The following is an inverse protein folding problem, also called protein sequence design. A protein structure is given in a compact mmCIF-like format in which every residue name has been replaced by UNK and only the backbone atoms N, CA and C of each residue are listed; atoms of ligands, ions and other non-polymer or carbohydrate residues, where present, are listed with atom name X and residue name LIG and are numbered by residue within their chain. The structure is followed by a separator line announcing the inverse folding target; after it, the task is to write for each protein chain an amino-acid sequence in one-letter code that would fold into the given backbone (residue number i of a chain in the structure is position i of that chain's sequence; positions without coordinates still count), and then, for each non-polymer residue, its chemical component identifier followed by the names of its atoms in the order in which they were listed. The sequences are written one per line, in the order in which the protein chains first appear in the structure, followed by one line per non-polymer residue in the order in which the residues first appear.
data_IF_622031739581
#
_entry.id   IF_622031739581
#
_cell.length_a   1.000
_cell.length_b   1.000
_cell.length_c   1.000
_cell.angle_alpha   90.00
_cell.angle_beta   90.00
_cell.angle_gamma   90.00
#
_symmetry.space_group_name_H-M   'P 1'
#
loop_
_entity.id
_entity.type
_entity.pdbx_description
1 polymer ?
#
# COMPACT_ATOMS: atom_id res chain seq x y z
N UNK A 1 6.46 -26.90 12.90
CA UNK A 1 7.05 -26.31 12.06
C UNK A 1 6.44 -26.54 10.60
N UNK A 2 6.31 -25.25 9.69
CA UNK A 2 6.14 -25.54 8.32
C UNK A 2 7.17 -24.61 7.65
N UNK A 3 7.19 -25.56 6.64
CA UNK A 3 7.93 -25.17 5.39
C UNK A 3 6.81 -24.21 3.88
N UNK A 4 7.25 -22.89 4.31
CA UNK A 4 6.24 -21.75 3.65
C UNK A 4 7.10 -21.11 1.94
N UNK A 5 6.44 -20.77 1.64
CA UNK A 5 7.07 -20.19 -0.42
C UNK A 5 5.80 -18.94 0.29
N UNK A 6 6.40 -18.08 0.41
CA UNK A 6 5.81 -16.38 -0.38
C UNK A 6 6.28 -16.10 -1.41
N UNK A 7 5.15 -16.06 -2.59
CA UNK A 7 5.35 -16.07 -3.60
C UNK A 7 4.77 -14.11 -4.07
N UNK A 8 5.73 -13.48 -4.81
CA UNK A 8 5.82 -11.95 -4.96
C UNK A 8 6.12 -12.00 -6.48
N UNK A 9 5.25 -11.20 -7.48
CA UNK A 9 6.06 -10.38 -8.59
C UNK A 9 6.55 -9.65 -7.99
N UNK A 10 7.82 -9.19 -8.85
CA UNK A 10 9.25 -8.42 -8.95
C UNK A 10 9.16 -7.65 -10.17
N UNK A 11 8.69 -6.05 -10.01
CA UNK A 11 9.30 -5.63 -11.42
C UNK A 11 11.29 -5.03 -10.80
N UNK A 12 11.87 -5.02 -11.50
CA UNK A 12 13.09 -5.16 -11.60
C UNK A 12 13.39 -3.64 -10.93
N UNK A 13 14.54 -3.59 -10.08
CA UNK A 13 14.77 -2.05 -9.59
C UNK A 13 13.37 -1.46 -8.77
N UNK A 14 11.95 -1.81 -8.99
CA UNK A 14 11.29 -0.99 -8.39
C UNK A 14 11.04 -2.32 -6.70
N UNK A 15 11.37 -1.04 -5.77
CA UNK A 15 11.06 -1.62 -4.39
C UNK A 15 9.90 -0.45 -3.57
N UNK A 16 8.77 -1.04 -3.31
CA UNK A 16 7.49 -0.50 -2.90
C UNK A 16 6.66 -1.38 -1.37
N UNK A 17 5.76 -0.90 -1.15
CA UNK A 17 5.18 -1.48 -0.54
C UNK A 17 4.93 -2.74 -0.09
N UNK A 18 4.50 -3.32 -1.65
CA UNK A 18 4.48 -4.68 -1.80
C UNK A 18 5.43 -5.18 -1.41
N UNK A 19 6.45 -5.04 -2.00
CA UNK A 19 8.28 -5.93 -1.43
C UNK A 19 8.08 -5.81 -0.30
N UNK A 20 8.29 -4.83 0.51
CA UNK A 20 8.24 -4.35 1.99
C UNK A 20 7.38 -5.57 2.80
N UNK A 21 6.51 -5.64 2.41
CA UNK A 21 5.43 -6.65 2.60
C UNK A 21 5.53 -8.19 3.11
N UNK A 22 5.60 -8.57 1.41
CA UNK A 22 6.58 -9.79 1.11
C UNK A 22 8.23 -9.87 2.35
N UNK A 23 8.42 -9.14 2.09
CA UNK A 23 10.00 -9.65 2.63
C UNK A 23 9.34 -9.90 4.44
N UNK A 24 8.34 -8.76 5.01
CA UNK A 24 8.58 -8.73 6.30
C UNK A 24 7.71 -9.90 6.42
N UNK A 25 6.72 -10.41 5.58
CA UNK A 25 5.44 -11.41 6.31
C UNK A 25 6.52 -13.03 6.02
N UNK A 26 8.40 -12.95 5.37
CA UNK A 26 9.29 -14.07 5.60
C UNK A 26 9.82 -14.03 6.72
N UNK A 27 10.22 -12.81 7.23
CA UNK A 27 11.04 -12.65 8.51
C UNK A 27 10.05 -12.50 9.95
N UNK A 28 8.64 -12.77 9.60
CA UNK A 28 7.97 -12.88 10.77
C UNK A 28 7.15 -14.44 11.03
N UNK A 29 7.16 -15.11 9.76
CA UNK A 29 7.04 -16.70 9.41
C UNK A 29 8.29 -16.89 10.27
N UNK A 30 9.78 -16.77 9.94
CA UNK A 30 10.79 -16.99 10.60
C UNK A 30 10.85 -17.15 12.01
N UNK A 31 10.54 -15.77 12.43
CA UNK A 31 10.45 -15.27 14.07
C UNK A 31 9.12 -16.38 14.39
N UNK A 32 8.00 -16.99 13.96
CA UNK A 32 7.54 -17.96 14.48
C UNK A 32 7.73 -19.18 14.44
N UNK A 33 9.05 -19.39 14.48
CA UNK A 33 9.63 -21.02 14.11
C UNK A 33 9.23 -21.54 12.33
N UNK A 34 9.09 -21.05 11.83
CA UNK A 34 8.50 -21.51 10.59
C UNK A 34 9.67 -21.42 9.80
N UNK A 35 9.96 -22.64 8.96
CA UNK A 35 10.71 -22.40 7.51
C UNK A 35 10.40 -21.27 6.31
N UNK A 36 10.56 -20.27 6.16
CA UNK A 36 9.93 -19.64 5.28
C UNK A 36 10.80 -18.61 4.19
N UNK A 37 10.77 -18.95 2.44
CA UNK A 37 11.48 -18.07 1.61
C UNK A 37 10.56 -17.55 0.56
N UNK A 38 11.21 -16.06 0.26
CA UNK A 38 10.58 -15.56 -0.75
C UNK A 38 11.01 -15.92 -2.15
N UNK A 39 9.82 -16.75 -3.05
CA UNK A 39 10.15 -16.96 -4.60
C UNK A 39 9.33 -15.76 -5.27
N UNK A 40 10.46 -14.88 -5.95
CA UNK A 40 10.14 -13.72 -6.90
C UNK A 40 10.27 -14.33 -8.12
N UNK A 41 9.61 -13.84 -8.92
CA UNK A 41 9.71 -13.69 -10.36
C UNK A 41 9.74 -12.21 -10.89
N UNK A 42 10.48 -11.84 -12.12
CA UNK A 42 10.35 -10.33 -12.66
C UNK A 42 8.94 -10.75 -13.25
N UNK A 43 8.54 -9.53 -13.62
CA UNK A 43 7.14 -9.02 -14.04
C UNK A 43 7.42 -7.40 -14.64
N UNK A 44 6.50 -8.04 -16.01
CA UNK A 44 6.67 -6.97 -17.04
C UNK A 44 5.24 -6.73 -17.40
N UNK A 45 4.80 -5.60 -17.60
CA UNK A 45 3.67 -5.28 -18.56
C UNK A 45 3.72 -4.70 -19.81
N UNK A 46 4.84 -4.63 -20.28
CA UNK A 46 4.99 -3.90 -21.68
C UNK A 46 6.56 -4.70 -22.25
N UNK A 47 5.91 -5.23 -23.61
CA UNK A 47 4.51 -5.23 -23.82
C UNK A 47 3.36 -6.04 -23.74
N UNK A 48 2.35 -5.72 -24.35
CA UNK A 48 1.16 -6.92 -23.60
C UNK A 48 1.04 -7.97 -22.98
N UNK A 49 1.73 -8.80 -24.25
CA UNK A 49 1.91 -10.40 -24.38
C UNK A 49 2.62 -10.85 -22.95
N UNK A 50 3.43 -9.98 -22.45
CA UNK A 50 4.59 -9.85 -21.26
C UNK A 50 3.09 -10.36 -19.94
N UNK A 51 2.44 -9.64 -19.75
CA UNK A 51 1.44 -9.84 -18.41
C UNK A 51 1.31 -11.11 -18.71
N UNK A 52 0.74 -11.73 -19.66
CA UNK A 52 0.19 -13.18 -19.59
C UNK A 52 1.29 -14.38 -19.41
N UNK A 53 2.29 -14.11 -20.17
CA UNK A 53 3.51 -14.96 -20.41
C UNK A 53 4.06 -14.93 -18.89
N UNK A 54 3.88 -13.59 -17.88
CA UNK A 54 4.42 -13.86 -16.23
C UNK A 54 3.45 -14.68 -15.63
N UNK A 55 2.16 -14.55 -15.89
CA UNK A 55 0.96 -15.30 -15.25
C UNK A 55 1.07 -16.91 -15.72
N UNK A 56 1.49 -17.28 -17.35
CA UNK A 56 1.57 -18.33 -17.55
C UNK A 56 3.12 -19.07 -16.66
N UNK A 57 4.11 -18.40 -16.47
CA UNK A 57 5.48 -18.85 -15.97
C UNK A 57 5.03 -18.96 -14.20
N UNK A 58 4.59 -17.95 -13.56
CA UNK A 58 4.08 -18.56 -12.07
C UNK A 58 2.75 -19.84 -12.44
N UNK A 59 2.26 -20.14 -13.26
CA UNK A 59 1.21 -21.30 -13.50
C UNK A 59 2.24 -22.46 -14.15
N UNK A 60 2.96 -22.77 -14.28
CA UNK A 60 4.05 -23.75 -14.91
C UNK A 60 4.77 -23.92 -13.60
N UNK A 61 5.34 -23.09 -12.80
CA UNK A 61 6.06 -23.14 -11.89
C UNK A 61 5.71 -24.23 -10.76
N UNK A 62 6.37 -25.53 -10.62
CA UNK A 62 6.61 -26.39 -9.57
C UNK A 62 6.75 -25.96 -8.18
N UNK A 63 5.98 -25.88 -7.31
CA UNK A 63 6.53 -25.64 -5.63
C UNK A 63 6.26 -26.32 -5.01
N UNK A 64 6.25 -27.30 -4.94
CA UNK A 64 5.16 -28.40 -4.47
C UNK A 64 6.44 -29.24 -3.24
N UNK A 65 7.84 -29.53 -4.14
CA UNK A 65 8.99 -29.37 -3.09
C UNK A 65 9.85 -28.71 -3.47
N UNK A 66 10.94 -28.38 -2.27
CA UNK A 66 12.44 -28.12 -2.33
C UNK A 66 13.30 -28.49 -1.57
N UNK A 67 14.60 -28.82 -2.39
CA UNK A 67 15.66 -29.39 -2.34
C UNK A 67 15.29 -31.15 -0.99
N UNK A 68 14.56 -31.54 -2.04
CA UNK A 68 14.13 -32.58 -1.69
C UNK A 68 12.87 -32.96 -0.62
N UNK A 69 12.24 -31.85 -0.06
CA UNK A 69 11.39 -31.82 0.68
C UNK A 69 9.89 -31.32 0.36
N UNK A 70 8.86 -31.58 1.18
CA UNK A 70 7.85 -30.63 0.77
C UNK A 70 7.64 -29.62 0.89
N UNK A 71 7.01 -28.67 0.39
CA UNK A 71 6.40 -27.10 0.56
C UNK A 71 5.14 -27.41 1.58
N UNK A 72 4.94 -27.04 2.39
CA UNK A 72 3.76 -26.93 3.10
C UNK A 72 2.63 -26.10 2.88
N UNK A 73 2.93 -25.13 2.74
CA UNK A 73 2.00 -23.72 2.24
C UNK A 73 2.75 -23.12 1.62
N UNK A 74 1.98 -22.30 0.64
CA UNK A 74 2.15 -21.07 -0.30
C UNK A 74 1.35 -19.87 -0.28
N UNK A 75 2.15 -19.19 0.07
CA UNK A 75 1.53 -17.69 0.06
C UNK A 75 1.86 -16.49 -1.07
N UNK A 76 1.23 -16.58 -1.89
CA UNK A 76 0.90 -15.61 -3.26
C UNK A 76 0.43 -14.30 -2.68
N UNK A 77 0.94 -13.10 -3.01
CA UNK A 77 0.78 -12.01 -2.83
C UNK A 77 0.24 -10.81 -3.57
N UNK A 78 0.44 -10.68 -4.92
CA UNK A 78 -0.25 -10.09 -6.25
C UNK A 78 -0.09 -10.72 -7.39
N UNK A 79 -0.63 -10.11 -8.28
CA UNK A 79 -1.05 -10.58 -9.84
C UNK A 79 1.02 -10.45 -10.34
N UNK A 80 1.37 -11.66 -10.65
CA UNK A 80 0.21 -12.51 -11.37
C UNK A 80 0.57 -13.71 -10.15
N UNK A 81 1.30 -13.87 -9.31
CA UNK A 81 2.05 -14.64 -8.39
C UNK A 81 1.16 -15.63 -7.20
N UNK A 82 -0.12 -15.70 -7.72
CA UNK A 82 -1.20 -16.41 -7.15
C UNK A 82 -1.82 -17.37 -8.42
N UNK A 83 -1.34 -17.08 -9.32
CA UNK A 83 -1.23 -18.31 -10.73
C UNK A 83 -0.53 -19.38 -10.35
N UNK A 84 0.68 -19.55 -9.40
CA UNK A 84 1.32 -20.45 -8.74
C UNK A 84 0.20 -21.83 -8.12
N UNK A 85 0.49 -22.75 -8.88
CA UNK A 85 -0.42 -24.18 -8.30
C UNK A 85 0.36 -24.73 -6.82
N UNK A 86 -0.33 -25.28 -6.21
CA UNK A 86 -0.10 -26.04 -4.93
C UNK A 86 -1.21 -25.89 -4.37
N UNK A 87 -1.62 -27.38 -3.80
CA UNK A 87 -2.56 -28.24 -2.81
C UNK A 87 -2.80 -27.32 -1.82
N UNK A 88 -1.59 -26.53 -1.07
CA UNK A 88 -2.41 -25.73 0.14
C UNK A 88 -1.90 -24.49 -0.37
N UNK A 89 -2.75 -23.68 -1.11
CA UNK A 89 -2.55 -22.17 -1.11
C UNK A 89 -3.54 -21.39 -0.26
N UNK A 90 -2.92 -20.06 0.33
CA UNK A 90 -3.50 -19.33 0.69
C UNK A 90 -3.26 -18.20 0.02
N UNK A 91 -3.90 -17.48 -0.68
CA UNK A 91 -3.58 -15.92 -0.85
C UNK A 91 -4.07 -14.84 -0.06
N UNK A 92 -3.01 -13.99 0.00
CA UNK A 92 -2.64 -12.64 0.77
C UNK A 92 -2.67 -11.54 -0.19
N UNK A 93 -3.70 -11.13 -0.72
CA UNK A 93 -4.04 -10.60 -1.49
C UNK A 93 -3.87 -8.65 -1.43
N UNK A 94 -2.65 -8.16 -1.73
CA UNK A 94 -2.22 -7.04 -1.98
C UNK A 94 -3.07 -6.03 -2.69
N UNK A 95 -3.17 -6.31 -4.25
CA UNK A 95 -3.78 -5.52 -5.23
C UNK A 95 -4.16 -6.62 -6.48
N UNK A 96 -5.13 -6.95 -7.55
CA UNK A 96 -5.17 -7.04 -8.88
C UNK A 96 -4.18 -6.28 -9.52
N UNK A 97 -3.78 -6.88 -10.85
CA UNK A 97 -3.25 -5.64 -11.91
C UNK A 97 -4.45 -4.79 -12.06
N UNK A 98 -4.56 -3.69 -11.10
CA UNK A 98 -5.45 -2.33 -11.15
C UNK A 98 -5.50 -1.72 -12.46
N UNK A 99 -4.53 -1.97 -13.53
CA UNK A 99 -4.63 -1.42 -14.89
C UNK A 99 -6.05 -2.24 -16.08
N UNK A 100 -6.36 -3.41 -15.13
CA UNK A 100 -7.40 -4.16 -16.29
C UNK A 100 -8.44 -3.87 -15.36
N UNK A 101 -8.78 -3.21 -14.43
CA UNK A 101 -9.62 -3.50 -13.15
C UNK A 101 -10.45 -1.77 -13.22
N UNK A 102 -10.23 -1.06 -11.59
CA UNK A 102 -10.56 0.20 -11.37
C UNK A 102 -9.61 1.00 -12.30
N UNK A 103 -8.87 1.02 -12.94
CA UNK A 103 -8.10 1.77 -13.46
C UNK A 103 -7.76 2.23 -14.86
N UNK A 104 -8.91 0.62 -15.80
CA UNK A 104 -8.73 0.82 -16.92
C UNK A 104 -9.31 1.78 -17.78
N UNK A 105 -9.26 2.64 -18.92
CA UNK A 105 -9.54 3.20 -19.39
C UNK A 105 -9.24 4.71 -18.45
N UNK A 106 -8.74 5.05 -17.29
CA UNK A 106 -8.41 6.15 -16.95
C UNK A 106 -7.22 7.03 -18.02
N UNK A 107 -7.02 8.00 -17.71
CA UNK A 107 -6.09 9.32 -18.24
C UNK A 107 -4.38 8.27 -18.00
N UNK A 108 -4.38 7.74 -16.47
CA UNK A 108 -3.14 7.79 -16.13
C UNK A 108 -2.66 6.30 -16.52
N UNK A 109 -3.60 5.00 -16.78
CA UNK A 109 -3.56 4.41 -17.33
C UNK A 109 -3.02 3.79 -18.35
N UNK A 110 -2.28 2.71 -18.84
CA UNK A 110 -1.58 1.90 -19.70
C UNK A 110 -2.38 1.88 -20.56
N UNK A 111 -3.86 1.13 -19.75
CA UNK A 111 -4.88 0.46 -20.74
C UNK A 111 -5.60 1.60 -21.04
N UNK A 112 -6.15 1.73 -22.73
CA UNK A 112 -6.95 2.63 -23.17
C UNK A 112 -8.89 2.00 -23.26
N UNK A 113 -9.61 2.77 -23.63
CA UNK A 113 -10.77 1.93 -23.91
C UNK A 113 -10.91 0.98 -25.58
N UNK A 114 -9.58 0.88 -26.00
CA UNK A 114 -10.04 0.29 -27.13
C UNK A 114 -10.06 -1.04 -27.29
N UNK A 115 -10.76 -1.55 -28.41
CA UNK A 115 -11.09 -3.19 -28.37
C UNK A 115 -9.45 -3.74 -28.51
N UNK A 116 -8.55 -3.88 -28.82
CA UNK A 116 -7.39 -4.67 -28.56
C UNK A 116 -7.43 -4.61 -26.99
N UNK A 117 -7.42 -3.52 -26.34
CA UNK A 117 -6.81 -3.33 -24.54
C UNK A 117 -8.24 -3.88 -24.10
N UNK A 118 -9.31 -3.87 -24.57
CA UNK A 118 -10.26 -4.58 -23.42
C UNK A 118 -10.38 -6.13 -23.92
N UNK A 119 -9.85 -6.96 -25.21
CA UNK A 119 -9.29 -8.30 -24.76
C UNK A 119 -8.57 -8.49 -24.03
N UNK A 120 -7.23 -7.91 -24.09
CA UNK A 120 -6.09 -8.50 -22.60
C UNK A 120 -6.99 -7.66 -21.15
N UNK A 121 -7.67 -6.78 -21.08
CA UNK A 121 -8.10 -7.23 -19.81
C UNK A 121 -9.27 -8.13 -19.67
N UNK A 122 -10.26 -8.77 -20.80
CA UNK A 122 -10.59 -9.67 -20.44
C UNK A 122 -9.77 -11.10 -20.42
N UNK A 123 -8.69 -11.30 -20.84
CA UNK A 123 -7.57 -12.43 -20.63
C UNK A 123 -6.81 -12.35 -19.00
N UNK A 124 -7.14 -11.48 -18.75
CA UNK A 124 -6.54 -10.98 -17.14
C UNK A 124 -7.30 -11.19 -16.27
N UNK A 125 -8.79 -10.80 -16.41
CA UNK A 125 -9.92 -11.30 -15.67
C UNK A 125 -9.59 -13.22 -15.50
N UNK A 126 -10.25 -13.29 -16.82
CA UNK A 126 -9.70 -14.68 -16.29
C UNK A 126 -8.51 -15.51 -15.98
N UNK A 127 -7.28 -15.18 -16.19
CA UNK A 127 -6.16 -15.38 -14.93
C UNK A 127 -6.46 -15.19 -13.63
N UNK A 128 -6.78 -14.32 -13.69
CA UNK A 128 -7.23 -13.98 -11.99
C UNK A 128 -8.29 -14.77 -11.54
N UNK A 129 -9.48 -14.94 -11.99
CA UNK A 129 -10.61 -15.72 -11.92
C UNK A 129 -9.74 -17.32 -11.88
N UNK A 130 -9.17 -17.77 -12.49
CA UNK A 130 -8.39 -19.10 -12.69
C UNK A 130 -7.05 -18.99 -11.43
N UNK A 131 -6.40 -18.59 -10.84
CA UNK A 131 -5.39 -18.09 -10.08
C UNK A 131 -6.32 -18.00 -8.86
N UNK A 132 -7.35 -17.51 -8.66
CA UNK A 132 -7.77 -17.36 -7.08
C UNK A 132 -8.58 -18.54 -7.07
N UNK A 133 -9.61 -18.64 -7.56
CA UNK A 133 -10.66 -19.63 -7.19
C UNK A 133 -9.82 -21.05 -6.76
N UNK A 134 -8.40 -20.95 -7.59
CA UNK A 134 -7.76 -22.47 -6.44
C UNK A 134 -7.44 -22.54 -5.11
N UNK A 135 -7.34 -21.54 -4.74
CA UNK A 135 -6.68 -20.96 -3.43
C UNK A 135 -7.92 -21.45 -2.20
N UNK A 136 -7.35 -22.13 -0.95
CA UNK A 136 -8.35 -22.48 0.04
C UNK A 136 -8.96 -21.58 0.69
N UNK A 137 -8.01 -20.35 0.44
CA UNK A 137 -8.65 -18.90 1.18
C UNK A 137 -8.03 -17.88 0.65
N UNK A 138 -8.70 -16.96 0.71
CA UNK A 138 -8.20 -15.44 0.00
C UNK A 138 -8.32 -14.73 1.33
N UNK A 139 -7.57 -14.18 1.72
CA UNK A 139 -7.35 -12.35 2.15
C UNK A 139 -7.24 -11.41 1.61
N UNK A 140 -7.56 -10.15 1.91
CA UNK A 140 -6.91 -8.99 1.46
C UNK A 140 -6.77 -8.34 2.14
N UNK A 141 -5.22 -7.16 1.88
CA UNK A 141 -4.72 -6.38 3.12
C UNK A 141 -5.41 -5.35 3.10
N UNK A 142 -6.56 -5.20 2.69
CA UNK A 142 -7.91 -4.18 3.19
C UNK A 142 -8.83 -4.05 2.88
N UNK A 143 -9.89 -3.83 3.55
CA UNK A 143 -11.59 -3.92 2.80
C UNK A 143 -11.68 -2.98 1.77
N UNK A 144 -10.93 -2.11 1.20
CA UNK A 144 -10.86 -1.19 -0.21
C UNK A 144 -10.40 -2.88 -1.22
N UNK A 145 -9.84 -3.63 -0.79
CA UNK A 145 -8.79 -4.41 -1.75
C UNK A 145 -10.04 -5.41 -2.05
N UNK A 146 -10.71 -5.77 -0.41
CA UNK A 146 -11.58 -6.86 -0.77
C UNK A 146 -12.96 -6.79 -1.81
N UNK A 147 -13.05 -5.15 -1.43
CA UNK A 147 -14.42 -4.76 -2.14
C UNK A 147 -14.15 -4.94 -3.33
N UNK A 148 -12.95 -4.17 -4.20
CA UNK A 148 -12.15 -4.51 -5.65
C UNK A 148 -12.70 -5.73 -5.61
N UNK A 149 -12.27 -6.44 -5.03
CA UNK A 149 -11.96 -8.27 -5.51
C UNK A 149 -13.69 -8.50 -5.79
N UNK A 150 -14.70 -8.55 -4.69
CA UNK A 150 -15.54 -8.86 -4.98
C UNK A 150 -16.58 -8.10 -6.07
N UNK A 151 -15.74 -6.96 -5.97
CA UNK A 151 -17.16 -6.17 -7.44
C UNK A 151 -16.52 -6.80 -8.64
N UNK A 152 -15.77 -7.17 -9.03
CA UNK A 152 -14.69 -7.35 -10.07
C UNK A 152 -14.87 -8.72 -10.95
N UNK A 153 -14.68 -9.97 -9.31
CA UNK A 153 -14.45 -10.99 -9.56
C UNK A 153 -15.31 -12.12 -8.96
N UNK A 154 -15.81 -11.45 -7.81
CA UNK A 154 -17.20 -12.16 -7.42
C UNK A 154 -16.50 -13.01 -6.52
N UNK A 155 -15.55 -12.27 -5.46
CA UNK A 155 -14.51 -13.38 -4.92
C UNK A 155 -14.72 -12.81 -3.66
N UNK A 156 -15.21 -13.00 -2.78
CA UNK A 156 -15.00 -12.88 -1.20
C UNK A 156 -13.38 -13.14 -0.47
N UNK A 157 -13.29 -12.09 0.08
CA UNK A 157 -12.06 -12.14 0.88
C UNK A 157 -11.86 -11.31 2.17
N UNK A 158 -11.50 -11.94 3.34
CA UNK A 158 -11.50 -11.52 4.56
C UNK A 158 -10.37 -10.69 4.59
N UNK A 159 -10.39 -9.60 5.00
CA UNK A 159 -10.12 -8.52 5.12
C UNK A 159 -8.75 -8.49 6.69
N UNK A 160 -7.10 -8.63 5.88
CA UNK A 160 -6.45 -9.15 7.00
C UNK A 160 -5.08 -7.89 7.04
N UNK A 161 -5.05 -7.47 8.51
CA UNK A 161 -4.40 -5.79 7.88
C UNK A 161 -2.92 -6.68 8.60
N UNK A 162 -1.75 -5.99 8.60
CA UNK A 162 -0.74 -5.93 9.41
C UNK A 162 0.08 -4.32 9.22
N UNK A 163 1.07 -4.58 9.83
CA UNK A 163 1.99 -3.04 10.19
C UNK A 163 2.69 -2.68 9.20
N UNK A 164 3.08 -1.58 9.46
CA UNK A 164 4.65 -1.12 8.21
C UNK A 164 5.20 -1.95 8.60
N UNK A 165 6.73 -2.10 7.48
CA UNK A 165 7.62 -2.25 8.04
C UNK A 165 8.14 -1.71 8.83
N UNK A 166 8.09 -0.23 9.61
CA UNK A 166 8.52 0.60 10.24
C UNK A 166 8.19 0.70 11.48
N UNK A 167 7.23 -0.36 11.83
CA UNK A 167 6.54 0.16 13.05
C UNK A 167 6.77 -0.40 14.33
N UNK A 168 8.41 -1.00 14.88
CA UNK A 168 8.55 -0.96 15.66
C UNK A 168 9.54 -0.32 15.67
N UNK A 169 9.79 0.96 15.29
CA UNK A 169 10.81 1.69 14.59
C UNK A 169 10.32 3.35 15.15
N UNK A 170 9.12 3.37 14.54
CA UNK A 170 8.48 4.62 15.08
C UNK A 170 8.48 5.28 16.28
N UNK A 171 8.66 6.52 16.30
CA UNK A 171 8.85 7.41 17.38
C UNK A 171 7.83 8.53 17.35
N UNK A 172 7.83 9.52 18.27
CA UNK A 172 7.06 10.67 18.61
C UNK A 172 7.89 11.52 18.77
N UNK A 173 7.72 12.92 18.57
CA UNK A 173 8.35 14.08 18.92
C UNK A 173 7.73 15.30 18.56
N UNK A 174 8.04 16.46 19.22
CA UNK A 174 7.86 18.16 19.23
C UNK A 174 7.57 18.39 17.89
N UNK A 175 6.73 18.59 17.35
CA UNK A 175 6.27 19.56 16.37
C UNK A 175 7.37 20.71 15.61
N UNK A 176 7.84 20.57 14.72
CA UNK A 176 8.33 21.72 13.93
C UNK A 176 7.59 22.48 13.02
N UNK A 177 6.32 22.17 13.50
CA UNK A 177 6.15 23.34 12.65
C UNK A 177 5.66 23.26 10.43
N UNK A 178 5.58 22.28 10.40
CA UNK A 178 5.49 22.06 9.50
C UNK A 178 4.37 20.53 9.35
N UNK A 179 3.80 20.44 7.90
CA UNK A 179 3.02 19.25 7.35
C UNK A 179 3.84 18.26 6.75
N UNK A 180 3.60 17.22 6.39
CA UNK A 180 4.68 15.97 6.07
C UNK A 180 3.74 15.35 5.17
N UNK A 181 3.97 15.53 3.55
CA UNK A 181 3.85 14.68 2.65
C UNK A 181 4.53 13.49 2.48
N UNK A 182 4.63 11.73 2.85
CA UNK A 182 5.50 11.14 2.29
C UNK A 182 5.02 10.10 0.85
N UNK A 183 5.75 9.47 -0.06
CA UNK A 183 5.70 8.79 -0.78
C UNK A 183 6.15 8.72 -2.53
N UNK A 184 6.00 7.64 -3.43
CA UNK A 184 6.30 7.79 -4.71
C UNK A 184 5.63 8.89 -5.13
N UNK A 185 6.75 9.67 -6.29
CA UNK A 185 5.64 10.45 -7.06
C UNK A 185 5.65 10.51 -8.07
N UNK A 186 3.98 10.04 -7.70
CA UNK A 186 3.06 9.55 -9.27
C UNK A 186 1.86 9.92 -9.21
N UNK A 187 1.27 10.11 -9.89
CA UNK A 187 -0.31 10.52 -10.14
C UNK A 187 -1.35 10.85 -9.02
N UNK A 188 -0.99 8.98 -8.82
CA UNK A 188 -2.18 8.45 -7.86
C UNK A 188 -1.75 8.92 -5.85
N UNK A 189 -0.36 9.55 -5.98
CA UNK A 189 -0.16 9.80 -4.70
C UNK A 189 -0.78 11.30 -4.26
N UNK A 190 -0.82 12.18 -5.84
CA UNK A 190 -1.72 13.43 -5.25
C UNK A 190 -0.88 14.49 -4.75
N UNK A 191 0.17 14.19 -5.15
CA UNK A 191 1.60 15.19 -4.19
C UNK A 191 0.62 16.63 -4.90
N UNK A 192 0.45 17.29 -6.15
CA UNK A 192 -0.12 18.22 -6.08
C UNK A 192 -1.19 18.87 -5.91
N UNK A 193 -2.13 17.97 -4.86
CA UNK A 193 -3.00 18.26 -4.15
C UNK A 193 -2.43 18.58 -2.85
N UNK A 194 -1.50 18.13 -2.15
CA UNK A 194 -0.77 18.22 -1.29
C UNK A 194 -0.22 20.02 -1.30
N UNK A 195 0.47 20.37 -2.85
CA UNK A 195 0.77 21.25 -2.89
C UNK A 195 -0.03 22.52 -2.73
N UNK A 196 -1.60 22.10 -3.58
CA UNK A 196 -2.46 23.38 -3.14
C UNK A 196 -2.53 23.16 -2.04
N UNK A 197 -3.14 22.23 -1.46
CA UNK A 197 -3.05 22.41 0.09
C UNK A 197 -2.30 23.49 1.27
N UNK A 198 -0.78 23.41 0.56
CA UNK A 198 -0.38 24.36 2.13
C UNK A 198 -0.02 25.42 0.91
N UNK A 199 -0.37 25.86 0.10
CA UNK A 199 -0.65 27.05 -0.43
C UNK A 199 -1.80 27.88 -0.19
N UNK A 200 -2.94 27.30 -0.07
CA UNK A 200 -4.10 27.60 0.54
C UNK A 200 -4.04 27.86 1.95
N UNK A 201 -3.49 26.69 2.33
CA UNK A 201 -3.46 26.96 3.73
C UNK A 201 -1.94 27.83 4.60
N UNK A 202 -1.40 28.20 3.58
CA UNK A 202 -0.04 28.76 3.74
C UNK A 202 0.72 28.20 5.07
N UNK A 203 1.28 27.01 5.24
CA UNK A 203 1.94 26.22 6.02
C UNK A 203 2.75 25.52 4.96
N UNK A 204 4.44 25.38 6.28
CA UNK A 204 5.28 24.68 5.39
C UNK A 204 5.42 23.09 5.17
N UNK A 205 5.26 22.52 3.69
CA UNK A 205 5.17 21.08 3.38
C UNK A 205 6.58 20.99 3.07
N UNK A 206 7.22 19.58 3.70
CA UNK A 206 7.85 18.85 3.41
C UNK A 206 7.15 17.93 2.73
N UNK A 207 8.15 17.21 1.49
CA UNK A 207 7.64 16.26 0.66
C UNK A 207 8.78 15.50 0.55
N UNK A 208 8.76 14.06 1.25
CA UNK A 208 9.64 13.01 1.30
C UNK A 208 9.17 11.73 0.24
N UNK A 209 10.59 11.73 -1.06
CA UNK A 209 9.71 10.66 -1.82
C UNK A 209 10.54 10.77 -3.51
N UNK A 210 10.98 9.99 -4.11
CA UNK A 210 11.22 10.38 -5.58
C UNK A 210 10.17 9.49 -6.44
N UNK A 211 10.34 9.73 -7.93
CA UNK A 211 8.89 9.42 -9.02
C UNK A 211 9.04 9.94 -9.79
N UNK A 212 8.68 9.23 -11.13
CA UNK A 212 8.72 9.95 -12.47
C UNK A 212 8.13 11.50 -12.50
N UNK A 213 7.33 11.93 -11.01
CA UNK A 213 5.79 13.00 -11.75
C UNK A 213 7.34 14.09 -10.77
N UNK A 214 8.17 13.70 -10.65
CA UNK A 214 8.97 14.81 -9.49
C UNK A 214 9.49 16.06 -10.71
N UNK A 215 10.07 16.05 -11.51
CA UNK A 215 10.28 17.20 -12.41
C UNK A 215 8.52 18.58 -12.23
N UNK A 216 7.57 17.62 -12.62
CA UNK A 216 6.60 18.64 -12.94
C UNK A 216 5.75 19.10 -11.56
N UNK A 217 6.11 18.27 -10.38
CA UNK A 217 5.69 18.90 -8.93
C UNK A 217 6.55 19.55 -8.00
N UNK A 218 8.29 20.04 -8.80
CA UNK A 218 8.75 21.31 -7.99
C UNK A 218 8.50 22.39 -8.94
N UNK A 219 7.86 22.03 -10.79
CA UNK A 219 7.67 23.23 -11.20
C UNK A 219 6.42 24.13 -10.98
N UNK A 220 5.48 23.07 -10.24
CA UNK A 220 4.36 22.91 -9.16
C UNK A 220 4.30 24.06 -8.32
N UNK A 221 5.49 23.49 -7.13
CA UNK A 221 5.79 23.91 -5.75
C UNK A 221 6.14 25.59 -6.21
N UNK A 222 7.45 25.55 -7.32
CA UNK A 222 7.80 26.93 -7.47
C UNK A 222 6.63 28.37 -7.73
N UNK A 223 5.90 27.77 -8.40
CA UNK A 223 4.57 28.47 -8.69
C UNK A 223 3.60 28.84 -7.87
N UNK A 224 3.77 28.22 -6.25
CA UNK A 224 2.82 27.90 -5.87
C UNK A 224 2.40 29.01 -5.08
N UNK A 225 3.82 29.61 -4.93
CA UNK A 225 3.93 30.75 -3.65
C UNK A 225 4.25 30.10 -2.20
N UNK A 226 3.45 29.11 -1.99
CA UNK A 226 3.94 28.22 -0.73
C UNK A 226 5.59 27.87 -0.18
N UNK A 227 5.88 27.48 0.84
CA UNK A 227 6.96 26.93 1.14
C UNK A 227 7.25 25.70 1.12
N UNK A 228 7.78 25.26 0.48
CA UNK A 228 7.83 23.92 0.25
C UNK A 228 9.05 22.99 0.31
N UNK A 229 9.71 22.23 0.67
CA UNK A 229 10.79 21.58 0.77
C UNK A 229 11.14 20.06 -0.12
N UNK A 230 11.73 19.48 -1.04
CA UNK A 230 11.74 18.58 -1.67
C UNK A 230 12.62 17.68 -0.70
N UNK A 231 12.75 16.37 0.03
CA UNK A 231 13.62 15.89 0.72
C UNK A 231 14.62 14.93 -0.62
N UNK A 232 13.46 14.61 -1.57
CA UNK A 232 13.96 13.64 -2.20
C UNK A 232 13.57 11.97 -1.83
N UNK A 233 14.57 10.61 -2.30
CA UNK A 233 14.76 9.81 -1.64
C UNK A 233 15.17 9.69 -0.18
N UNK A 234 14.41 9.69 0.98
CA UNK A 234 14.99 9.26 2.02
C UNK A 234 15.62 8.51 3.03
N UNK A 235 16.34 8.00 3.95
CA UNK A 235 17.03 6.46 4.36
C UNK A 235 15.20 6.70 5.45
N UNK A 236 15.27 5.11 5.94
CA UNK A 236 14.28 5.07 6.97
C UNK A 236 14.48 5.58 8.17
N UNK A 237 16.15 5.94 9.05
CA UNK A 237 15.66 6.91 10.12
C UNK A 237 15.52 8.03 9.44
N UNK A 238 15.88 8.63 8.73
CA UNK A 238 15.38 10.31 8.16
C UNK A 238 14.10 10.13 8.13
N UNK A 239 13.39 9.48 7.58
CA UNK A 239 11.94 9.21 6.99
C UNK A 239 11.18 8.99 8.72
N UNK A 240 11.62 8.60 9.68
CA UNK A 240 11.39 8.33 11.06
C UNK A 240 11.03 9.49 12.14
N UNK A 241 12.48 10.48 11.46
CA UNK A 241 12.63 11.68 12.14
C UNK A 241 11.59 12.87 11.21
N UNK A 242 11.37 12.52 9.99
CA UNK A 242 10.42 13.11 9.34
C UNK A 242 9.25 13.26 10.08
N UNK A 243 8.85 11.85 10.30
CA UNK A 243 7.51 11.99 11.19
C UNK A 243 7.33 12.50 12.28
N UNK A 244 8.04 11.99 13.18
CA UNK A 244 8.49 12.61 14.34
C UNK A 244 8.32 13.82 14.63
N UNK A 245 8.64 14.44 13.88
CA UNK A 245 8.88 16.07 13.93
C UNK A 245 7.63 17.12 12.89
N UNK A 246 6.66 15.64 12.47
CA UNK A 246 5.71 16.59 11.72
C UNK A 246 4.56 16.82 12.58
N UNK A 247 4.24 18.24 12.23
CA UNK A 247 2.93 19.01 13.34
C UNK A 247 1.94 17.97 12.29
N UNK A 248 1.41 17.47 10.90
CA UNK A 248 0.27 16.87 10.86
C UNK A 248 0.90 16.07 9.61
N UNK A 249 0.56 14.81 9.01
CA UNK A 249 0.56 14.00 7.62
C UNK A 249 -0.65 14.27 7.03
N UNK A 250 -0.10 14.91 5.50
CA UNK A 250 -0.99 15.27 4.49
C UNK A 250 -0.76 14.14 3.13
N UNK A 251 -1.94 12.91 3.39
CA UNK A 251 -1.89 11.86 2.79
C UNK A 251 -3.29 11.84 1.75
N UNK A 252 -3.06 12.14 0.45
CA UNK A 252 -4.11 12.47 -0.14
C UNK A 252 -4.31 11.26 -1.44
N UNK A 253 -3.97 10.22 -1.45
CA UNK A 253 -3.78 9.80 -2.59
C UNK A 253 -5.15 8.93 -3.09
N UNK A 254 -5.44 9.07 -4.20
CA UNK A 254 -6.04 8.54 -5.00
C UNK A 254 -6.51 6.76 -4.89
N UNK A 255 -7.88 6.65 -4.08
CA UNK A 255 -7.81 5.18 -4.08
C UNK A 255 -6.87 4.02 -4.00
N UNK A 256 -5.90 4.60 -2.65
CA UNK A 256 -4.53 3.79 -2.33
C UNK A 256 -5.17 2.30 -1.68
N UNK A 257 -4.59 1.34 -2.15
CA UNK A 257 -4.85 -0.06 -1.48
C UNK A 257 -4.76 -0.46 0.19
N UNK A 258 -3.98 0.44 0.67
CA UNK A 258 -3.59 0.02 2.34
C UNK A 258 -3.44 1.63 2.81
N UNK A 259 -2.17 1.79 2.79
CA UNK A 259 -1.91 3.35 3.03
C UNK A 259 -1.00 3.32 4.53
N UNK A 260 0.24 2.91 4.23
CA UNK A 260 1.42 2.73 5.20
C UNK A 260 1.63 3.78 6.06
N UNK A 261 1.62 4.83 4.89
CA UNK A 261 1.83 6.54 5.61
C UNK A 261 0.89 7.19 6.64
N UNK A 262 -0.23 6.51 6.57
CA UNK A 262 -1.27 6.62 7.82
C UNK A 262 -1.39 6.25 8.99
N UNK A 263 -0.46 4.52 9.09
CA UNK A 263 -0.52 3.65 10.01
C UNK A 263 1.18 4.38 10.24
N UNK A 264 2.17 4.34 9.62
CA UNK A 264 3.41 5.11 10.04
C UNK A 264 3.52 6.85 11.00
N UNK A 265 2.31 7.75 10.62
CA UNK A 265 2.09 8.77 10.92
C UNK A 265 1.53 8.40 12.37
N UNK A 266 0.67 7.57 12.57
CA UNK A 266 -0.23 6.94 13.50
C UNK A 266 0.61 6.34 14.67
N UNK A 267 1.33 5.88 14.04
CA UNK A 267 2.65 5.29 15.19
C UNK A 267 3.53 6.15 15.44
N UNK A 268 3.51 7.33 14.54
CA UNK A 268 4.72 8.19 15.24
C UNK A 268 3.54 9.65 15.93
N UNK A 269 2.41 9.06 16.43
CA UNK A 269 1.31 9.84 17.23
C UNK A 269 1.34 11.06 16.33
N UNK A 270 1.03 11.48 15.18
CA UNK A 270 0.83 12.27 14.39
C UNK A 270 -0.27 11.97 13.75
N UNK A 271 -1.60 13.16 13.63
CA UNK A 271 -3.18 13.26 12.54
C UNK A 271 -2.41 13.05 11.21
N UNK A 272 -3.37 12.45 10.65
CA UNK A 272 -3.66 12.21 9.13
C UNK A 272 -4.70 13.34 8.64
N UNK A 273 -4.26 14.13 7.49
CA UNK A 273 -5.86 14.51 6.75
C UNK A 273 -5.89 13.98 5.59
N UNK A 274 -6.61 13.60 4.85
CA UNK A 274 -6.98 12.59 3.97
C UNK A 274 -7.88 13.18 3.08
N UNK A 275 -8.49 12.69 1.90
CA UNK A 275 -9.74 12.57 1.19
C UNK A 275 -10.42 11.74 0.84
N UNK A 276 -11.90 12.10 0.95
CA UNK A 276 -12.95 11.28 0.68
C UNK A 276 -13.00 10.17 -0.33
N UNK A 277 -12.00 10.08 -0.98
CA UNK A 277 -11.86 9.30 -2.46
C UNK A 277 -10.21 8.62 -1.97
N UNK A 278 -9.53 8.72 -0.90
CA UNK A 278 -8.36 8.14 -0.64
C UNK A 278 -8.31 6.44 -0.78
N UNK A 279 -9.10 5.68 -0.17
CA UNK A 279 -9.48 4.22 -0.29
C UNK A 279 -8.79 3.96 0.76
N UNK A 280 -8.05 2.92 0.68
CA UNK A 280 -7.34 2.30 1.76
C UNK A 280 -7.23 2.78 3.72
N UNK A 281 -6.56 4.18 3.38
CA UNK A 281 -6.47 5.51 4.24
C UNK A 281 -7.68 5.60 5.10
N UNK A 282 -8.79 5.58 4.83
CA UNK A 282 -10.04 5.92 5.34
C UNK A 282 -10.79 4.45 6.11
N UNK A 283 -10.21 3.28 6.16
CA UNK A 283 -10.21 2.34 6.89
C UNK A 283 -9.30 2.45 8.76
N UNK A 284 -8.46 3.57 8.41
CA UNK A 284 -7.40 3.95 9.52
C UNK A 284 -7.86 5.67 10.01
N UNK A 285 -7.92 6.19 9.61
CA UNK A 285 -8.60 7.97 9.24
C UNK A 285 -10.01 8.10 9.40
N UNK A 286 -10.47 8.35 10.74
CA UNK A 286 -11.90 9.17 10.90
C UNK A 286 -11.87 10.61 11.17
N UNK A 287 -12.59 10.87 10.07
CA UNK A 287 -12.82 12.41 10.21
C UNK A 287 -12.76 13.20 12.40
N UNK A 288 -12.30 13.97 12.87
CA UNK A 288 -12.49 14.66 13.93
C UNK A 288 -12.09 13.47 15.26
N UNK A 289 -11.79 12.05 14.64
CA UNK A 289 -11.12 11.43 15.76
C UNK A 289 -9.82 10.62 15.75
N UNK A 290 -9.37 10.42 14.58
CA UNK A 290 -7.64 9.88 14.53
C UNK A 290 -7.17 11.10 13.30
N UNK A 291 -7.98 11.80 12.66
CA UNK A 291 -7.28 12.83 11.86
C UNK A 291 -8.48 13.83 11.09
N UNK A 292 -8.33 14.20 9.59
CA UNK A 292 -9.20 14.66 9.24
C UNK A 292 -9.53 14.10 7.88
N UNK A 293 -10.71 14.46 7.30
CA UNK A 293 -10.87 13.75 5.86
C UNK A 293 -11.55 14.90 5.37
N UNK A 294 -11.49 15.68 4.15
CA UNK A 294 -11.65 16.72 3.28
C UNK A 294 -11.92 16.15 1.89
N UNK A 295 -13.04 16.47 1.15
CA UNK A 295 -13.20 16.41 -0.51
C UNK A 295 -11.85 16.50 -0.92
N UNK A 296 -11.68 15.80 -2.12
CA UNK A 296 -10.50 16.21 -2.77
C UNK A 296 -10.30 17.44 -3.61
N UNK A 297 -9.86 18.49 -2.44
CA UNK A 297 -9.99 19.49 -2.81
C UNK A 297 -8.87 20.40 -2.36
N UNK A 298 -8.05 21.40 -2.79
CA UNK A 298 -6.93 21.79 -2.07
C UNK A 298 -6.84 22.51 -1.22
N UNK A 299 -8.24 23.74 -0.82
CA UNK A 299 -8.24 24.48 -0.12
C UNK A 299 -8.89 24.14 1.09
N UNK A 300 -9.87 22.47 0.78
CA UNK A 300 -10.36 22.17 1.94
C UNK A 300 -9.38 21.24 2.52
N UNK A 301 -8.33 20.69 2.24
CA UNK A 301 -7.44 19.97 2.64
C UNK A 301 -6.70 21.18 3.28
N UNK A 302 -6.35 22.20 3.04
CA UNK A 302 -5.19 23.56 3.21
C UNK A 302 -5.60 23.93 4.59
N UNK A 303 -7.03 23.98 4.30
CA UNK A 303 -7.89 24.65 5.48
C UNK A 303 -7.26 23.04 7.15
N UNK A 304 -8.02 22.44 6.46
CA UNK A 304 -7.70 21.56 7.66
C UNK A 304 -6.81 21.29 8.13
N UNK A 305 -5.36 21.59 7.60
CA UNK A 305 -4.20 21.19 8.29
C UNK A 305 -3.77 22.78 8.56
N UNK A 306 -3.79 23.70 7.82
CA UNK A 306 -3.45 24.99 8.38
C UNK A 306 -4.14 24.58 10.21
N UNK A 307 -5.41 24.63 10.57
CA UNK A 307 -6.00 24.47 11.79
C UNK A 307 -5.26 23.20 12.35
N UNK A 308 -4.86 21.84 12.04
CA UNK A 308 -4.13 21.00 12.99
C UNK A 308 -3.21 21.99 13.48
N UNK A 309 -2.13 22.58 12.15
CA UNK A 309 -0.65 23.18 12.70
C UNK A 309 -0.89 24.23 13.62
N UNK A 310 -2.03 24.66 13.67
CA UNK A 310 -2.31 26.50 15.09
C UNK A 310 -2.83 25.65 16.30
N UNK A 311 -3.31 24.22 16.10
CA UNK A 311 -4.04 24.03 17.06
C UNK A 311 -3.20 22.82 17.77
N UNK A 312 -1.70 22.11 18.36
CA UNK A 312 -0.84 21.69 19.09
C UNK A 312 -1.76 20.26 19.54
N UNK A 313 -2.91 21.12 20.59
CA UNK A 313 -3.45 20.05 21.59
C UNK A 313 -4.61 19.13 20.77
N UNK A 314 -5.25 19.84 19.61
CA UNK A 314 -6.18 19.09 18.89
C UNK A 314 -5.17 17.77 17.68
N UNK A 315 -4.18 18.58 17.38
CA UNK A 315 -3.10 17.41 17.02
C UNK A 315 -2.53 15.80 17.69
N UNK A 316 -2.91 16.88 18.73
CA UNK A 316 -1.96 15.79 19.73
C UNK A 316 -3.30 14.77 19.73
N UNK A 317 -4.25 14.94 20.30
CA UNK A 317 -5.41 14.05 20.56
C UNK A 317 -5.76 13.29 19.78
N UNK A 318 -6.22 13.89 18.59
CA UNK A 318 -6.30 12.88 17.30
C UNK A 318 -5.07 12.06 16.69
N UNK A 319 -3.59 12.64 17.04
CA UNK A 319 -2.54 11.94 17.01
C UNK A 319 -2.47 10.61 17.61
N UNK A 320 -3.11 10.80 18.66
CA UNK A 320 -3.06 9.68 20.27
C UNK A 320 -4.21 9.04 19.82
N UNK A 321 -5.19 8.91 19.42
CA UNK A 321 -6.42 8.25 19.07
C UNK A 321 -5.68 6.94 17.95
N UNK A 322 -4.97 7.74 17.06
CA UNK A 322 -4.58 7.05 15.69
C UNK A 322 -3.39 6.00 16.12
N UNK A 323 -3.15 6.60 17.15
CA UNK A 323 -2.07 5.43 17.54
C UNK A 323 -2.58 4.25 18.20
N UNK A 324 -3.53 4.55 19.21
CA UNK A 324 -4.27 3.75 19.62
C UNK A 324 -4.66 2.50 18.98
N UNK A 325 -5.55 3.03 17.58
CA UNK A 325 -5.85 2.25 16.70
C UNK A 325 -4.93 1.62 15.60
N UNK A 326 -3.84 2.37 15.70
CA UNK A 326 -2.52 1.43 14.89
C UNK A 326 -1.77 0.60 15.51
N UNK A 327 -1.33 0.61 16.61
CA UNK A 327 -0.85 -0.31 17.51
C UNK A 327 -1.78 -1.44 17.82
N UNK A 328 -2.98 -1.56 17.55
CA UNK A 328 -3.60 -2.93 17.68
C UNK A 328 -2.73 -3.97 16.83
N UNK A 329 -2.50 -3.12 15.10
CA UNK A 329 -2.62 -4.10 14.18
C UNK A 329 -1.21 -4.87 14.47
N UNK A 330 -0.82 -6.11 14.58
CA UNK A 330 0.10 -7.04 14.59
C UNK A 330 0.20 -8.03 13.65
N UNK A 331 1.60 -7.89 13.20
CA UNK A 331 1.90 -9.27 12.95
C UNK A 331 1.89 -10.82 13.38
N UNK A 332 1.94 -10.96 14.14
CA UNK A 332 1.20 -12.25 14.79
C UNK A 332 0.21 -12.52 14.84
N UNK A 333 -1.07 -11.44 14.81
CA UNK A 333 -2.45 -11.84 14.23
C UNK A 333 -2.35 -12.63 12.66
N UNK A 334 -1.54 -11.58 11.74
CA UNK A 334 -1.49 -11.87 10.40
C UNK A 334 -0.70 -13.46 9.96
N UNK A 335 0.13 -13.18 10.69
CA UNK A 335 0.85 -14.75 10.49
C UNK A 335 -0.09 -16.29 10.57
N UNK A 336 -0.89 -15.83 12.43
CA UNK A 336 -1.47 -16.90 12.91
C UNK A 336 -2.96 -17.01 11.78
N UNK A 337 -3.46 -16.13 10.90
CA UNK A 337 -4.58 -16.12 10.85
C UNK A 337 -4.23 -17.16 9.26
N UNK A 338 -2.92 -16.67 8.36
CA UNK A 338 -2.54 -17.21 7.19
C UNK A 338 -2.00 -19.12 7.87
N UNK A 339 -1.08 -19.04 8.60
CA UNK A 339 -1.00 -20.53 9.07
C UNK A 339 -2.47 -21.55 9.26
N UNK A 340 -3.33 -20.91 10.09
CA UNK A 340 -4.25 -22.07 10.80
C UNK A 340 -5.65 -22.12 9.16
N UNK A 341 -5.58 -20.54 8.44
CA UNK A 341 -6.20 -21.15 7.06
C UNK A 341 -5.59 -22.45 5.99
N UNK A 342 -4.12 -22.50 6.18
CA UNK A 342 -3.01 -23.10 5.47
C UNK A 342 -2.85 -24.90 6.74
N UNK A 343 -3.60 -24.61 7.86
CA UNK A 343 -4.01 -25.92 8.40
C UNK A 343 -3.28 -25.95 9.49
N UNK A 344 -2.05 -24.94 9.70
CA UNK A 344 -1.20 -24.89 10.46
C UNK A 344 -1.78 -23.81 12.04
N UNK A 345 -1.45 -24.82 13.04
CA UNK A 345 -1.65 -23.98 14.41
C UNK A 345 -0.28 -23.28 15.16
#
# INVERSE_FOLDING_TARGET
MARVLVCNAQVPFVSGGAERCAASLVRELRGAGHEAELVQLPFSWSPRPEILLSAMTWRLLDVTEADGKPVDLVIPMKFPSYMVRHPNKVVWLIHQFRQAYDRFGTRESDFTALPEDSRWRELIHEADRTGLTGAQRVFAIAKNTAERLRRFNGIEAETLYHPPPLAGRCRSGESAGYALAVGRLDPWKRIDLAIAAAAAGKFPLVIAGSGPDGERLKKLAARSGAEISFRGAVSDEELLDLYASAGAVLFPPADEDYGYVALEAFLSRKPVVTCTDSGGPLEFVTDGETGRVTPPDGAALGEATAALLADGAAARRLGEAGFERARTISWSAAVRALLAAGGFA
#
